data_IF_123929809142
#
_entry.id   IF_123929809142
#
_cell.length_a   1.000
_cell.length_b   1.000
_cell.length_c   1.000
_cell.angle_alpha   90.00
_cell.angle_beta   90.00
_cell.angle_gamma   90.00
#
_symmetry.space_group_name_H-M   'P 1'
#
loop_
_entity.id
_entity.type
_entity.pdbx_description
1 polymer ?
#
# COMPACT_ATOMS: atom_id res chain seq x y z
N UNK A 1 -9.40 35.71 -2.65
CA UNK A 1 -10.24 34.21 -1.95
C UNK A 1 -9.64 33.05 -2.19
N UNK A 2 -10.31 32.06 -1.26
CA UNK A 2 -9.56 30.93 -1.00
C UNK A 2 -10.42 29.86 -1.96
N UNK A 3 -9.43 29.40 -2.74
CA UNK A 3 -10.57 27.82 -3.51
C UNK A 3 -10.24 26.81 -3.24
N UNK A 4 -11.29 25.96 -3.68
CA UNK A 4 -11.06 24.41 -3.28
C UNK A 4 -11.10 23.41 -4.22
N UNK A 5 -9.93 22.85 -3.88
CA UNK A 5 -9.59 21.67 -4.80
C UNK A 5 -9.88 20.25 -4.62
N UNK A 6 -10.50 19.42 -5.77
CA UNK A 6 -10.63 18.61 -4.94
C UNK A 6 -10.34 17.63 -6.19
N UNK A 7 -9.65 16.04 -5.40
CA UNK A 7 -9.35 15.03 -6.20
C UNK A 7 -9.66 14.01 -5.76
N UNK A 8 -11.02 13.48 -6.32
CA UNK A 8 -11.36 12.12 -6.64
C UNK A 8 -12.17 11.57 -7.77
N UNK A 9 -11.34 10.85 -8.10
CA UNK A 9 -10.38 9.64 -7.78
C UNK A 9 -8.80 10.12 -7.33
N UNK A 10 -8.44 9.58 -6.21
CA UNK A 10 -7.15 9.41 -6.08
C UNK A 10 -6.53 8.18 -6.60
N UNK A 11 -5.56 8.56 -7.90
CA UNK A 11 -5.21 7.31 -8.56
C UNK A 11 -3.92 6.43 -7.87
N UNK A 12 -3.48 5.47 -8.93
CA UNK A 12 -2.30 5.14 -8.51
C UNK A 12 -1.83 4.68 -6.72
N UNK A 13 -2.80 4.21 -6.24
CA UNK A 13 -3.26 3.75 -4.94
C UNK A 13 -4.16 2.68 -5.21
N UNK A 14 -3.84 2.10 -4.03
CA UNK A 14 -4.93 1.11 -3.68
C UNK A 14 -6.31 1.33 -3.01
N UNK A 15 -7.44 0.48 -3.21
CA UNK A 15 -8.49 1.33 -2.69
C UNK A 15 -9.42 2.10 -3.21
N UNK A 16 -9.68 3.36 -2.40
CA UNK A 16 -10.85 4.49 -2.65
C UNK A 16 -10.26 5.50 -1.68
N UNK A 17 -9.82 6.36 -2.47
CA UNK A 17 -9.32 8.04 -1.71
C UNK A 17 -10.44 9.04 -2.07
N UNK A 18 -10.70 10.18 -1.40
CA UNK A 18 -10.92 11.08 -1.85
C UNK A 18 -10.02 12.17 -1.10
N UNK A 19 -9.17 13.17 -1.39
CA UNK A 19 -8.54 14.26 -1.13
C UNK A 19 -9.29 16.05 -1.48
N UNK A 20 -9.14 16.69 -0.67
CA UNK A 20 -9.64 18.31 -0.71
C UNK A 20 -8.46 19.04 -0.13
N UNK A 21 -8.68 20.05 -0.83
CA UNK A 21 -7.41 21.07 0.18
C UNK A 21 -8.21 22.53 -0.40
N UNK A 22 -7.48 23.31 0.44
CA UNK A 22 -8.45 24.96 0.49
C UNK A 22 -6.80 25.37 0.65
N UNK A 23 -6.82 26.17 -0.77
CA UNK A 23 -5.39 27.36 -1.17
C UNK A 23 -5.71 28.57 -1.17
N UNK A 24 -4.79 29.52 -1.05
CA UNK A 24 -4.55 30.75 -0.78
C UNK A 24 -4.26 31.18 -2.45
N UNK A 25 -3.84 32.38 -2.88
CA UNK A 25 -4.13 32.68 -3.91
C UNK A 25 -2.63 32.81 -4.64
N UNK A 26 -1.60 32.05 -3.59
CA UNK A 26 -0.38 31.90 -4.14
C UNK A 26 -0.60 30.71 -4.77
N UNK A 27 -1.48 29.80 -4.59
CA UNK A 27 -1.39 28.28 -4.43
C UNK A 27 -1.24 27.16 -3.29
N UNK A 28 -0.64 28.27 -2.24
CA UNK A 28 -0.63 27.81 -1.00
C UNK A 28 -1.54 26.78 -0.12
N UNK A 29 -1.49 25.70 0.09
CA UNK A 29 -2.46 24.84 1.02
C UNK A 29 -2.56 25.31 2.64
N UNK A 30 -3.70 25.58 2.61
CA UNK A 30 -4.22 26.16 4.45
C UNK A 30 -4.92 24.66 5.22
N UNK A 31 -5.74 24.02 4.16
CA UNK A 31 -6.21 22.98 4.85
C UNK A 31 -6.52 22.02 3.71
N UNK A 32 -6.08 20.11 4.41
CA UNK A 32 -6.29 19.35 3.70
C UNK A 32 -7.34 18.22 4.56
N UNK A 33 -8.23 17.66 3.79
CA UNK A 33 -9.17 16.78 4.08
C UNK A 33 -9.17 15.35 3.25
N UNK A 34 -8.63 14.32 4.15
CA UNK A 34 -8.34 12.93 3.94
C UNK A 34 -10.03 12.16 4.05
N UNK A 35 -10.53 11.29 2.61
CA UNK A 35 -11.82 10.51 2.77
C UNK A 35 -11.50 9.64 2.84
N UNK A 36 -11.52 8.62 3.12
CA UNK A 36 -11.98 6.87 2.70
C UNK A 36 -13.27 6.64 2.17
N UNK A 37 -13.28 6.29 0.85
CA UNK A 37 -14.25 6.36 0.10
C UNK A 37 -14.90 4.97 -0.16
N UNK A 38 -14.64 3.67 1.14
CA UNK A 38 -14.68 2.52 0.68
C UNK A 38 -15.06 1.49 2.29
N UNK A 39 -15.58 0.47 2.39
CA UNK A 39 -15.76 -0.18 3.78
C UNK A 39 -16.20 -1.24 2.92
N UNK A 40 -15.67 -2.19 4.11
CA UNK A 40 -16.08 -3.74 3.93
C UNK A 40 -16.47 -4.04 5.38
N UNK A 41 -16.36 -4.14 6.15
CA UNK A 41 -16.51 -4.70 7.80
C UNK A 41 -15.95 -5.89 8.11
N UNK A 42 -14.97 -6.28 7.73
CA UNK A 42 -14.10 -7.61 7.92
C UNK A 42 -13.77 -8.01 9.29
N UNK A 43 -14.05 -6.90 10.51
CA UNK A 43 -14.05 -6.88 11.84
C UNK A 43 -15.49 -7.64 12.46
N UNK A 44 -16.74 -7.26 11.54
CA UNK A 44 -17.95 -7.64 11.58
C UNK A 44 -18.15 -9.11 11.35
N UNK A 45 -17.49 -9.21 10.06
CA UNK A 45 -17.34 -10.57 9.71
C UNK A 45 -16.90 -11.76 10.26
N UNK A 46 -15.49 -11.36 10.92
CA UNK A 46 -15.20 -12.27 11.54
C UNK A 46 -15.76 -12.69 12.81
N UNK A 47 -16.88 -12.08 13.88
CA UNK A 47 -17.41 -12.21 14.73
C UNK A 47 -17.92 -13.77 14.60
N UNK A 48 -17.74 -14.64 16.05
CA UNK A 48 -18.25 -16.04 15.71
C UNK A 48 -17.77 -17.10 14.74
N UNK A 49 -16.65 -16.57 13.99
CA UNK A 49 -15.66 -17.71 12.95
C UNK A 49 -14.78 -18.26 13.93
N UNK A 50 -14.31 -19.23 13.49
CA UNK A 50 -13.52 -20.17 14.03
C UNK A 50 -11.73 -19.33 14.36
N UNK A 51 -11.37 -19.17 15.18
CA UNK A 51 -10.05 -18.56 14.60
C UNK A 51 -8.81 -18.95 13.88
N UNK A 52 -9.20 -19.93 13.73
CA UNK A 52 -8.33 -20.98 12.67
C UNK A 52 -8.42 -20.56 11.56
N UNK A 53 -9.91 -20.23 10.92
CA UNK A 53 -9.92 -19.46 9.64
C UNK A 53 -9.88 -17.85 9.88
N UNK A 54 -9.44 -17.26 10.94
CA UNK A 54 -9.42 -15.96 10.67
C UNK A 54 -8.04 -14.88 9.69
N UNK A 55 -7.13 -16.08 10.04
CA UNK A 55 -6.10 -15.71 8.65
C UNK A 55 -6.25 -15.65 7.31
N UNK A 56 -7.67 -16.27 7.15
CA UNK A 56 -7.71 -16.72 5.48
C UNK A 56 -9.06 -15.52 4.98
N UNK A 57 -9.56 -15.33 6.17
CA UNK A 57 -10.86 -13.75 6.10
C UNK A 57 -9.81 -12.29 5.89
N UNK A 58 -8.65 -12.34 7.27
CA UNK A 58 -8.37 -11.51 6.83
C UNK A 58 -7.11 -10.88 5.73
N UNK A 59 -6.65 -11.96 5.44
CA UNK A 59 -5.81 -11.69 4.29
C UNK A 59 -6.62 -11.04 2.89
N UNK A 60 -7.53 -10.81 3.20
CA UNK A 60 -8.45 -10.33 1.94
C UNK A 60 -8.93 -9.06 2.30
N UNK A 61 -8.04 -8.71 3.75
CA UNK A 61 -8.46 -7.09 3.89
C UNK A 61 -7.60 -6.24 2.89
N UNK A 62 -6.27 -6.67 1.63
CA UNK A 62 -5.56 -5.88 1.23
C UNK A 62 -4.89 -6.93 0.30
N UNK A 63 -4.89 -7.00 -1.31
CA UNK A 63 -4.37 -7.72 -2.00
C UNK A 63 -3.11 -7.32 -2.35
N UNK A 64 -2.74 -5.96 -2.38
CA UNK A 64 -1.04 -5.59 -2.29
C UNK A 64 -0.59 -5.93 -1.40
N UNK A 65 -0.24 -5.43 -0.20
CA UNK A 65 -0.10 -5.94 1.10
C UNK A 65 -0.40 -7.32 1.27
N UNK A 66 -0.85 -8.42 0.55
CA UNK A 66 -1.35 -9.22 0.71
C UNK A 66 -1.38 -10.09 1.39
N UNK A 67 0.26 -10.28 1.96
CA UNK A 67 0.58 -11.65 3.28
C UNK A 67 0.10 -10.79 4.42
N UNK A 68 0.63 -9.81 4.40
CA UNK A 68 0.53 -9.15 6.39
C UNK A 68 -0.57 -8.90 7.12
N UNK A 69 -1.78 -8.94 6.60
CA UNK A 69 -3.02 -9.37 7.65
C UNK A 69 -3.04 -10.52 7.99
N UNK A 70 -3.00 -11.49 7.27
CA UNK A 70 -2.82 -13.39 6.99
C UNK A 70 -1.72 -13.72 8.32
N UNK A 71 -0.92 -13.05 8.27
CA UNK A 71 0.60 -13.10 9.59
C UNK A 71 -0.04 -12.93 10.94
N UNK A 72 -0.28 -11.26 10.66
CA UNK A 72 -1.01 -10.72 11.94
C UNK A 72 -2.03 -11.63 12.59
N UNK A 73 -2.77 -12.04 11.82
CA UNK A 73 -4.21 -12.93 12.21
C UNK A 73 -3.37 -14.49 13.09
N UNK A 74 -2.55 -14.84 12.43
CA UNK A 74 -1.97 -16.23 12.69
C UNK A 74 -1.13 -15.53 14.15
N UNK A 75 -0.84 -14.74 14.22
CA UNK A 75 0.37 -14.41 15.41
C UNK A 75 -0.50 -14.33 16.78
N UNK A 76 -1.93 -13.17 16.55
CA UNK A 76 -2.76 -12.77 17.58
C UNK A 76 -3.43 -14.37 18.13
N UNK A 77 -3.81 -15.16 17.22
CA UNK A 77 -4.36 -16.25 17.00
C UNK A 77 -3.75 -17.16 18.93
N UNK A 78 -1.90 -17.49 18.15
CA UNK A 78 -1.43 -18.19 18.65
C UNK A 78 -1.10 -17.49 20.16
N UNK A 79 -0.93 -15.97 20.04
CA UNK A 79 -0.44 -15.29 21.42
C UNK A 79 -1.71 -15.34 22.29
N UNK A 80 -3.05 -15.08 21.87
CA UNK A 80 -4.28 -15.63 22.60
C UNK A 80 -4.15 -17.08 23.38
N UNK A 81 -3.65 -17.79 22.76
CA UNK A 81 -3.59 -19.35 22.96
C UNK A 81 -2.38 -19.90 23.39
N UNK A 82 -1.41 -18.70 24.13
CA UNK A 82 -0.24 -19.58 24.18
C UNK A 82 0.30 -20.25 23.56
N UNK A 83 0.27 -20.38 22.38
CA UNK A 83 1.13 -21.32 21.43
C UNK A 83 2.19 -20.92 20.53
N UNK A 84 3.10 -21.28 21.17
CA UNK A 84 4.81 -21.36 20.57
C UNK A 84 5.07 -22.18 19.27
N UNK A 85 5.42 -21.45 17.88
CA UNK A 85 5.41 -21.99 16.68
C UNK A 85 7.36 -22.88 16.83
N UNK A 86 7.66 -24.07 16.09
CA UNK A 86 8.92 -24.41 15.83
C UNK A 86 9.20 -23.12 15.01
N UNK A 87 11.23 -22.81 15.38
CA UNK A 87 11.92 -21.80 14.74
C UNK A 87 11.48 -21.83 12.58
N UNK A 88 11.55 -23.14 12.58
CA UNK A 88 11.46 -23.38 11.23
C UNK A 88 10.78 -22.12 10.62
N UNK A 89 9.49 -22.34 11.44
CA UNK A 89 8.01 -22.10 11.12
C UNK A 89 8.40 -20.36 10.71
N UNK A 90 8.42 -19.92 11.78
CA UNK A 90 9.25 -18.40 12.21
C UNK A 90 10.17 -17.86 11.04
N UNK A 91 11.08 -18.62 10.59
CA UNK A 91 12.05 -18.58 9.48
C UNK A 91 10.90 -18.08 8.24
N UNK A 92 10.95 -19.18 7.76
CA UNK A 92 9.21 -19.32 6.96
C UNK A 92 8.68 -18.31 6.49
N UNK A 93 8.08 -17.57 7.73
CA UNK A 93 7.22 -16.40 7.84
C UNK A 93 7.69 -14.94 8.09
N UNK A 94 9.17 -15.07 8.29
CA UNK A 94 9.90 -13.62 7.94
C UNK A 94 10.72 -13.48 6.88
N UNK A 95 11.01 -15.13 5.95
CA UNK A 95 10.89 -14.88 4.77
C UNK A 95 10.03 -14.55 3.49
N UNK A 96 9.06 -14.87 4.10
CA UNK A 96 7.46 -14.60 3.47
C UNK A 96 7.34 -12.75 3.76
N UNK A 97 7.24 -12.41 4.14
CA UNK A 97 7.45 -10.88 5.08
C UNK A 97 8.43 -10.50 3.91
N UNK A 98 10.25 -10.64 4.23
CA UNK A 98 10.84 -10.44 3.46
C UNK A 98 10.93 -10.23 1.37
N UNK A 99 9.53 -10.99 1.06
CA UNK A 99 9.56 -11.40 0.10
C UNK A 99 8.87 -10.42 -0.62
N UNK A 100 7.15 -10.37 0.13
CA UNK A 100 6.36 -8.99 0.18
C UNK A 100 6.85 -7.61 0.37
N UNK A 101 8.26 -7.49 1.20
CA UNK A 101 8.68 -6.13 1.73
C UNK A 101 9.45 -5.61 0.27
N UNK A 102 10.34 -6.46 -0.43
CA UNK A 102 10.53 -6.56 -1.91
C UNK A 102 9.93 -5.88 -3.05
N UNK A 103 8.41 -7.05 -3.16
CA UNK A 103 7.60 -6.38 -4.08
C UNK A 103 6.99 -5.16 -3.81
N UNK A 104 6.25 -5.08 -3.06
CA UNK A 104 5.56 -4.27 -2.74
C UNK A 104 6.17 -3.03 -2.58
N UNK A 105 7.30 -2.96 -2.57
CA UNK A 105 8.47 -1.14 -2.45
C UNK A 105 8.79 -1.20 -4.07
N UNK A 106 9.16 -2.24 -4.47
CA UNK A 106 9.45 -2.05 -5.80
C UNK A 106 8.21 -1.69 -6.61
N UNK A 107 7.11 -2.23 -6.91
CA UNK A 107 6.06 -2.33 -7.34
C UNK A 107 5.43 -1.20 -7.22
N UNK A 108 5.18 -0.07 -6.05
CA UNK A 108 5.54 0.89 -5.51
C UNK A 108 5.80 1.80 -6.19
N UNK A 109 7.05 1.68 -6.27
CA UNK A 109 8.30 3.22 -6.48
C UNK A 109 7.58 3.24 -8.47
N UNK A 110 8.06 1.94 -8.48
CA UNK A 110 7.81 2.18 -10.60
C UNK A 110 6.19 2.25 -11.27
N UNK A 111 5.23 2.05 -10.55
CA UNK A 111 4.29 2.02 -10.90
C UNK A 111 3.46 2.35 -10.57
N UNK A 112 3.12 2.90 -8.89
CA UNK A 112 2.33 4.13 -8.53
C UNK A 112 3.27 5.38 -8.41
N UNK A 113 3.96 4.83 -7.93
CA UNK A 113 5.07 6.44 -7.40
C UNK A 113 5.53 7.05 -8.71
N UNK A 114 6.28 6.68 -9.32
CA UNK A 114 7.41 7.04 -10.49
C UNK A 114 7.24 7.93 -11.37
N UNK A 115 5.62 7.89 -11.89
CA UNK A 115 5.08 8.85 -12.69
C UNK A 115 4.69 10.05 -12.00
N UNK A 116 4.86 10.70 -10.52
CA UNK A 116 5.37 12.00 -10.18
C UNK A 116 6.38 12.68 -10.35
N UNK A 117 7.72 11.75 -10.97
CA UNK A 117 9.05 12.30 -11.36
C UNK A 117 9.28 12.04 -12.84
N UNK A 118 8.80 11.16 -13.47
CA UNK A 118 9.14 11.27 -14.57
C UNK A 118 8.35 11.11 -15.76
N UNK A 119 8.67 12.35 -16.43
CA UNK A 119 8.03 12.31 -17.65
C UNK A 119 8.07 11.50 -19.12
N UNK A 120 7.46 10.74 -19.20
CA UNK A 120 7.22 9.98 -20.34
C UNK A 120 7.44 9.98 -21.37
N UNK A 121 6.78 11.86 -21.91
CA UNK A 121 6.93 12.15 -23.09
C UNK A 121 8.09 12.62 -23.48
N UNK A 122 8.66 13.25 -22.26
CA UNK A 122 10.25 13.48 -22.51
C UNK A 122 11.28 12.41 -22.74
N UNK A 123 10.98 11.39 -22.15
CA UNK A 123 11.44 10.36 -22.66
C UNK A 123 11.48 10.25 -24.07
N UNK A 124 11.27 10.73 -24.84
CA UNK A 124 10.86 10.12 -26.61
C UNK A 124 11.97 11.00 -27.54
N UNK A 125 12.61 11.54 -26.37
CA UNK A 125 13.75 13.13 -26.47
C UNK A 125 15.12 12.76 -26.52
N UNK A 126 15.24 11.72 -25.82
CA UNK A 126 16.30 10.89 -24.84
C UNK A 126 17.55 10.45 -26.19
N UNK A 127 18.73 10.84 -26.06
CA UNK A 127 19.56 9.97 -26.54
C UNK A 127 20.33 9.02 -26.19
N UNK A 128 19.97 7.39 -26.79
CA UNK A 128 20.00 6.25 -26.23
C UNK A 128 21.65 6.14 -25.42
N UNK A 129 22.68 6.75 -26.12
CA UNK A 129 24.12 6.78 -26.01
C UNK A 129 24.55 7.53 -24.75
N UNK A 130 23.88 8.19 -24.18
CA UNK A 130 24.00 9.12 -23.04
C UNK A 130 23.08 8.59 -22.34
N UNK A 131 21.83 8.37 -22.21
CA UNK A 131 21.29 7.22 -21.37
C UNK A 131 21.78 5.85 -20.75
N UNK A 132 22.75 5.28 -21.84
CA UNK A 132 23.61 3.97 -21.58
C UNK A 132 24.41 4.56 -20.87
N UNK A 133 25.53 5.64 -20.87
CA UNK A 133 25.94 5.84 -20.18
C UNK A 133 26.43 6.73 -18.55
N UNK A 134 24.97 7.40 -18.63
CA UNK A 134 24.50 7.44 -17.18
C UNK A 134 23.96 6.33 -16.56
N UNK A 135 23.30 5.04 -17.11
CA UNK A 135 23.13 3.99 -16.59
C UNK A 135 24.11 3.44 -15.88
N UNK A 136 25.62 3.43 -16.03
CA UNK A 136 26.38 2.95 -15.17
C UNK A 136 27.73 3.65 -14.73
N UNK A 137 27.12 5.02 -14.50
CA UNK A 137 27.36 5.93 -13.50
C UNK A 137 27.12 5.21 -12.09
#
# INVERSE_FOLDING_TARGET
>A
MSQRVVVDPITRIEGHLRIEAETDASGAIKAAYSSGTMVRGIEIILRGRDPREAWGFAQRICGVCTLVHGIASVRAVENALNYEIPANANLIRNLMIAAQYVHDHVMHFYHLHALDWVDIVSALKADPAATSSLAQS
#
